data_IF_461874062583
#
_entry.id   IF_461874062583
#
_cell.length_a   1.000
_cell.length_b   1.000
_cell.length_c   1.000
_cell.angle_alpha   90.00
_cell.angle_beta   90.00
_cell.angle_gamma   90.00
#
_symmetry.space_group_name_H-M   'P 1'
#
loop_
_entity.id
_entity.type
_entity.pdbx_description
1 polymer ?
#
# COMPACT_ATOMS: atom_id res chain seq x y z
N UNK A 1 8.50 4.36 -3.90
CA UNK A 1 8.75 3.67 -2.22
C UNK A 1 10.12 4.01 -1.55
N UNK A 2 10.44 4.16 -0.89
CA UNK A 2 12.10 4.81 0.01
C UNK A 2 12.01 4.00 1.12
N UNK A 3 12.63 2.94 1.05
CA UNK A 3 13.20 1.79 2.42
C UNK A 3 14.41 2.84 2.87
N UNK A 4 14.59 2.74 4.44
CA UNK A 4 15.14 3.82 4.93
C UNK A 4 15.64 3.00 6.78
N UNK A 5 17.06 3.49 6.26
CA UNK A 5 18.04 2.68 7.70
C UNK A 5 17.50 2.99 9.46
N UNK A 6 16.50 2.29 10.23
CA UNK A 6 16.14 2.84 11.94
C UNK A 6 15.38 4.00 11.67
N UNK A 7 14.90 4.01 12.72
CA UNK A 7 13.72 5.35 13.31
C UNK A 7 13.62 6.72 12.59
N UNK A 8 14.54 6.69 11.85
CA UNK A 8 14.49 8.44 11.57
C UNK A 8 15.19 8.63 10.10
N UNK A 9 14.53 9.45 8.79
CA UNK A 9 15.00 9.95 7.88
C UNK A 9 16.28 10.34 7.36
N UNK A 10 17.27 9.50 8.18
CA UNK A 10 18.46 9.70 7.85
C UNK A 10 19.67 9.24 7.03
N UNK A 11 18.87 8.50 6.27
CA UNK A 11 19.79 7.39 4.77
C UNK A 11 18.61 6.23 4.51
N UNK A 12 18.85 7.31 3.00
CA UNK A 12 17.93 6.03 2.34
C UNK A 12 18.57 4.79 1.89
N UNK A 13 18.15 3.68 1.80
CA UNK A 13 19.29 2.41 1.61
C UNK A 13 18.72 2.02 -0.04
N UNK A 14 17.50 1.76 -0.07
CA UNK A 14 16.57 1.34 -1.77
C UNK A 14 15.87 2.37 -1.84
N UNK A 15 15.51 2.30 -3.68
CA UNK A 15 14.03 3.20 -4.17
C UNK A 15 13.33 2.08 -4.48
N UNK A 16 12.47 2.09 -4.78
CA UNK A 16 11.20 1.15 -5.96
C UNK A 16 10.72 1.88 -6.58
N UNK A 17 10.20 1.53 -7.57
CA UNK A 17 9.01 2.02 -7.90
C UNK A 17 8.32 1.11 -9.34
N UNK A 18 7.09 1.08 -9.45
CA UNK A 18 6.05 0.36 -10.19
C UNK A 18 5.17 1.54 -10.66
N UNK A 19 5.49 1.82 -12.26
CA UNK A 19 4.85 2.62 -12.94
C UNK A 19 4.08 2.66 -14.20
N UNK A 20 2.72 2.93 -14.22
CA UNK A 20 1.85 2.32 -15.39
C UNK A 20 1.50 3.73 -16.07
N UNK A 21 1.73 3.74 -17.52
CA UNK A 21 1.36 4.79 -18.30
C UNK A 21 0.54 4.08 -19.61
N UNK A 22 -0.31 5.03 -20.72
CA UNK A 22 -0.76 4.53 -21.34
C UNK A 22 -0.43 5.35 -22.80
N UNK A 23 -0.05 4.01 -24.00
CA UNK A 23 0.11 4.97 -24.93
C UNK A 23 -0.53 3.95 -26.35
N UNK A 24 -1.64 4.81 -26.87
CA UNK A 24 -2.45 4.23 -27.71
C UNK A 24 -3.18 3.40 -27.67
N UNK A 25 -3.75 3.72 -26.27
CA UNK A 25 -4.46 2.79 -25.49
C UNK A 25 -4.29 1.68 -24.65
N UNK A 26 -2.97 1.34 -24.91
CA UNK A 26 -2.28 0.19 -24.72
C UNK A 26 -1.57 0.42 -22.76
N UNK A 27 -1.58 -0.26 -22.10
CA UNK A 27 -1.02 -0.18 -21.13
C UNK A 27 0.66 -0.92 -20.80
N UNK A 28 1.09 0.12 -20.99
CA UNK A 28 3.12 0.37 -20.51
C UNK A 28 3.14 0.20 -18.80
N UNK A 29 3.71 -0.85 -18.56
CA UNK A 29 4.36 -0.76 -17.05
C UNK A 29 5.80 -0.75 -17.12
N UNK A 30 6.15 -0.14 -16.17
CA UNK A 30 7.44 0.00 -15.94
C UNK A 30 7.99 -0.22 -14.25
N UNK A 31 8.59 -0.69 -13.79
CA UNK A 31 8.77 -0.99 -12.80
C UNK A 31 10.60 -1.14 -12.36
N UNK A 32 11.08 -1.12 -10.99
CA UNK A 32 12.49 -0.98 -10.91
C UNK A 32 13.02 -1.35 -9.18
N UNK A 33 13.65 -1.78 -8.73
CA UNK A 33 14.55 -1.26 -7.54
C UNK A 33 16.00 -0.60 -7.66
N UNK A 34 16.25 0.14 -6.96
CA UNK A 34 17.81 0.69 -6.95
C UNK A 34 18.07 0.11 -5.50
N UNK A 35 18.97 -0.05 -5.53
CA UNK A 35 19.78 0.05 -4.06
C UNK A 35 21.31 1.14 -4.27
N UNK A 36 21.17 1.70 -3.26
CA UNK A 36 22.62 2.73 -2.77
C UNK A 36 23.57 1.71 -2.30
N UNK A 37 24.86 1.70 -3.43
CA UNK A 37 25.98 0.98 -3.60
C UNK A 37 26.39 0.84 -1.83
N UNK A 38 26.89 2.13 -1.29
CA UNK A 38 27.52 2.63 -0.04
C UNK A 38 27.04 2.04 1.11
N UNK A 39 25.57 1.58 1.12
CA UNK A 39 24.79 1.48 2.07
C UNK A 39 24.34 -0.09 1.70
N UNK A 40 24.44 -1.07 0.72
CA UNK A 40 23.92 -2.19 0.74
C UNK A 40 24.23 -3.29 1.79
N UNK A 41 25.32 -3.15 2.60
CA UNK A 41 25.08 -4.07 3.82
C UNK A 41 24.23 -3.20 5.38
N UNK A 42 23.59 -2.34 5.03
CA UNK A 42 22.48 -1.61 6.26
C UNK A 42 22.14 -2.40 6.28
N UNK A 43 21.10 -3.33 7.20
CA UNK A 43 20.17 -3.69 7.20
C UNK A 43 19.14 -2.78 8.74
N UNK A 44 17.54 -3.19 8.24
CA UNK A 44 16.81 -3.36 9.20
C UNK A 44 16.51 -3.80 10.35
N UNK A 45 16.69 -4.06 11.71
CA UNK A 45 16.77 -4.27 12.63
C UNK A 45 15.23 -5.18 13.03
N UNK A 46 14.44 -4.02 12.90
CA UNK A 46 13.17 -3.97 13.08
C UNK A 46 11.94 -4.69 11.96
N UNK A 47 12.33 -4.67 10.91
CA UNK A 47 11.39 -5.71 9.86
C UNK A 47 12.26 -6.51 8.97
N UNK A 48 11.52 -7.67 8.44
CA UNK A 48 12.72 -8.63 7.60
C UNK A 48 13.44 -7.54 6.31
N UNK A 49 14.75 -8.36 6.28
CA UNK A 49 15.31 -7.82 5.53
C UNK A 49 15.44 -8.13 3.90
N UNK A 50 14.42 -8.07 3.25
CA UNK A 50 14.52 -8.62 1.98
C UNK A 50 14.77 -7.95 0.83
N UNK A 51 15.62 -7.00 1.15
CA UNK A 51 16.50 -6.28 -0.07
C UNK A 51 16.98 -6.75 -1.17
N UNK A 52 17.72 -7.85 -0.66
CA UNK A 52 18.24 -8.99 -1.94
C UNK A 52 17.48 -9.76 -2.88
N UNK A 53 15.96 -9.97 -2.66
CA UNK A 53 15.17 -10.55 -2.68
C UNK A 53 13.61 -9.98 -3.78
N UNK A 54 14.45 -8.82 -4.99
CA UNK A 54 12.96 -8.53 -5.85
C UNK A 54 13.10 -9.10 -6.89
N UNK A 55 11.45 -9.37 -6.94
CA UNK A 55 11.03 -10.20 -7.46
C UNK A 55 10.36 -10.40 -9.09
N UNK A 56 11.08 -8.74 -9.36
CA UNK A 56 10.33 -8.49 -10.65
C UNK A 56 11.65 -7.97 -11.47
N UNK A 57 12.68 -8.52 -11.26
CA UNK A 57 13.76 -8.57 -11.81
C UNK A 57 15.15 -8.61 -11.15
N UNK A 58 16.38 -7.99 -11.62
CA UNK A 58 17.32 -7.19 -10.99
C UNK A 58 17.20 -5.89 -10.10
N UNK A 59 17.91 -6.23 -9.11
CA UNK A 59 18.22 -4.58 -8.35
C UNK A 59 19.45 -4.23 -9.11
N UNK A 60 19.31 -3.38 -9.06
CA UNK A 60 20.76 -2.25 -10.06
C UNK A 60 21.14 -1.49 -8.63
N UNK A 61 22.73 -1.49 -8.48
CA UNK A 61 23.11 -1.07 -7.61
C UNK A 61 24.24 0.55 -7.64
N UNK A 62 23.72 1.56 -7.21
CA UNK A 62 24.28 2.73 -7.54
C UNK A 62 25.01 3.22 -6.50
N UNK A 63 26.38 4.07 -6.96
CA UNK A 63 26.48 4.93 -5.98
C UNK A 63 26.00 6.00 -5.89
N UNK A 64 25.76 7.11 -4.73
CA UNK A 64 24.48 7.82 -3.96
C UNK A 64 24.67 8.76 -4.89
N UNK A 65 25.59 9.63 -5.88
CA UNK A 65 25.20 10.36 -6.54
C UNK A 65 24.43 10.37 -8.07
N UNK A 66 24.48 8.86 -8.60
CA UNK A 66 23.81 8.16 -9.52
C UNK A 66 22.56 7.82 -8.81
N UNK A 67 22.35 7.05 -7.66
CA UNK A 67 21.31 6.93 -6.98
C UNK A 67 20.76 8.32 -7.40
N UNK A 68 20.99 9.34 -6.69
CA UNK A 68 20.19 10.76 -6.87
C UNK A 68 19.69 11.33 -7.95
N UNK A 69 20.46 10.81 -8.84
CA UNK A 69 19.93 11.73 -10.35
C UNK A 69 19.06 10.91 -10.99
N UNK A 70 19.35 9.26 -11.31
CA UNK A 70 18.27 8.08 -11.57
C UNK A 70 16.77 8.72 -11.02
N UNK A 71 16.43 8.74 -9.76
CA UNK A 71 15.59 9.10 -9.11
C UNK A 71 14.78 10.58 -9.56
N UNK A 72 15.51 11.34 -9.84
CA UNK A 72 15.21 12.94 -10.58
C UNK A 72 14.78 12.69 -11.82
N UNK A 73 15.94 11.97 -12.74
CA UNK A 73 15.63 12.19 -14.37
C UNK A 73 14.09 10.65 -14.16
N UNK A 74 13.96 9.83 -13.03
CA UNK A 74 12.74 8.69 -13.31
C UNK A 74 11.50 9.46 -13.28
N UNK A 75 11.68 10.66 -12.10
CA UNK A 75 10.24 11.31 -11.70
C UNK A 75 9.80 12.41 -13.10
N UNK A 76 11.29 13.43 -13.47
CA UNK A 76 11.00 14.49 -14.46
C UNK A 76 10.48 14.09 -16.15
N UNK A 77 11.04 12.86 -16.67
CA UNK A 77 10.39 11.71 -17.53
C UNK A 77 8.89 11.58 -17.37
N UNK A 78 8.94 11.11 -16.05
CA UNK A 78 7.13 10.69 -16.04
C UNK A 78 6.18 11.91 -15.80
N UNK A 79 6.58 13.13 -15.42
CA UNK A 79 6.15 14.25 -15.55
C UNK A 79 6.29 14.79 -16.61
N UNK A 80 6.89 15.02 -17.39
CA UNK A 80 7.50 15.07 -19.10
C UNK A 80 5.87 14.54 -19.96
N UNK A 81 5.11 13.57 -19.61
CA UNK A 81 4.48 12.41 -20.24
C UNK A 81 3.04 13.05 -20.34
N UNK A 82 2.95 13.63 -19.13
CA UNK A 82 1.40 14.43 -18.53
C UNK A 82 1.44 14.48 -17.23
N UNK A 83 0.14 14.34 -16.75
CA UNK A 83 -0.12 14.28 -15.61
C UNK A 83 0.19 13.36 -14.85
N UNK A 84 1.04 13.69 -13.32
CA UNK A 84 1.80 12.56 -12.86
C UNK A 84 0.83 12.06 -11.36
N UNK A 85 0.58 11.11 -11.34
CA UNK A 85 -0.30 10.64 -9.87
C UNK A 85 1.07 9.67 -9.46
N UNK A 86 1.37 10.22 -7.64
CA UNK A 86 2.10 9.64 -6.95
C UNK A 86 1.84 8.70 -6.22
N UNK A 87 1.47 7.41 -6.33
CA UNK A 87 0.84 6.29 -5.64
C UNK A 87 1.98 6.25 -4.11
N UNK A 88 1.10 6.08 -3.06
CA UNK A 88 2.27 5.23 -2.00
C UNK A 88 1.36 4.95 -0.91
N UNK A 89 2.28 4.15 -0.27
CA UNK A 89 1.23 3.82 1.08
C UNK A 89 1.83 4.20 2.93
N UNK A 90 1.14 5.53 2.92
CA UNK A 90 1.76 6.39 4.13
C UNK A 90 2.60 7.80 2.85
N UNK A 91 2.47 8.02 2.37
CA UNK A 91 2.87 9.06 1.74
C UNK A 91 4.09 10.13 2.38
N UNK A 92 3.85 9.64 4.00
CA UNK A 92 4.70 11.08 4.55
C UNK A 92 5.97 11.04 5.03
N UNK A 93 6.63 9.73 4.95
CA UNK A 93 7.84 9.64 4.62
C UNK A 93 8.58 9.64 3.49
N UNK A 94 8.20 9.24 2.69
CA UNK A 94 8.39 8.83 1.11
C UNK A 94 8.56 10.72 0.78
N UNK A 95 7.42 11.27 1.03
CA UNK A 95 7.91 12.77 0.23
C UNK A 95 8.69 13.90 1.12
N UNK A 96 8.71 12.88 2.84
CA UNK A 96 9.81 13.96 2.79
C UNK A 96 11.48 13.30 2.29
N UNK A 97 11.86 12.44 2.28
CA UNK A 97 13.02 11.80 1.38
C UNK A 97 13.32 12.73 0.00
N UNK A 98 11.80 12.24 -0.76
CA UNK A 98 11.97 13.20 -2.20
C UNK A 98 12.73 15.04 -1.73
N UNK A 99 12.32 15.55 -0.98
CA UNK A 99 12.17 16.80 -0.53
C UNK A 99 13.67 16.54 -0.03
N UNK A 100 14.57 15.78 0.59
CA UNK A 100 15.57 15.76 1.20
C UNK A 100 16.74 15.80 0.45
N UNK A 101 17.99 16.05 1.36
CA UNK A 101 19.18 16.66 0.47
C UNK A 101 19.48 15.50 -0.10
N UNK A 102 19.41 14.30 0.21
CA UNK A 102 19.23 13.10 -0.07
C UNK A 102 19.08 12.78 -1.30
N UNK A 103 17.81 13.36 -2.19
CA UNK A 103 16.90 12.88 -3.23
C UNK A 103 16.74 14.32 -4.38
N UNK A 104 16.32 15.49 -3.49
CA UNK A 104 16.01 16.75 -4.07
C UNK A 104 15.11 16.45 -5.00
N UNK A 105 14.09 15.53 -5.50
CA UNK A 105 13.11 15.59 -6.11
C UNK A 105 12.57 16.87 -6.34
N UNK A 106 12.28 18.20 -7.72
CA UNK A 106 11.23 18.93 -7.30
C UNK A 106 9.65 18.70 -7.58
N UNK A 107 9.15 18.43 -6.27
CA UNK A 107 7.65 18.24 -5.79
C UNK A 107 6.71 19.69 -6.66
N UNK A 108 7.41 20.79 -7.06
CA UNK A 108 6.88 21.98 -7.51
C UNK A 108 5.26 21.72 -7.69
N UNK A 109 4.24 21.89 -7.08
CA UNK A 109 2.83 22.03 -7.73
C UNK A 109 2.45 20.43 -7.04
N UNK A 110 2.53 20.09 -6.45
CA UNK A 110 2.60 18.86 -5.67
C UNK A 110 0.80 19.23 -4.81
N UNK A 111 -0.16 18.48 -5.08
CA UNK A 111 -1.14 18.35 -4.16
C UNK A 111 -1.75 17.58 -3.97
N UNK A 112 -2.19 17.03 -2.93
CA UNK A 112 -3.40 15.94 -2.12
C UNK A 112 -4.43 15.96 -2.46
N UNK A 113 -5.25 17.00 -3.11
CA UNK A 113 -6.68 16.92 -3.91
C UNK A 113 -6.32 16.82 -5.27
N UNK A 114 -7.12 15.56 -5.64
CA UNK A 114 -7.59 15.07 -6.82
C UNK A 114 -8.78 16.05 -7.24
N UNK A 115 -8.07 16.28 -8.78
CA UNK A 115 -9.30 17.01 -9.34
C UNK A 115 -10.52 16.46 -9.57
N UNK A 116 -11.76 17.04 -10.17
CA UNK A 116 -13.14 16.57 -10.31
C UNK A 116 -13.00 15.71 -11.56
N UNK A 117 -11.88 16.34 -12.65
CA UNK A 117 -12.04 16.18 -14.00
C UNK A 117 -10.43 15.58 -14.49
N UNK A 118 -10.29 14.84 -15.56
CA UNK A 118 -8.71 14.34 -15.77
C UNK A 118 -7.84 15.76 -16.41
N UNK A 119 -6.34 15.95 -15.46
CA UNK A 119 -6.21 17.35 -15.64
C UNK A 119 -5.20 17.08 -17.17
N UNK A 120 -4.40 18.22 -17.65
CA UNK A 120 -3.70 17.84 -18.69
C UNK A 120 -2.34 17.47 -17.96
N UNK A 121 -2.19 18.27 -16.94
CA UNK A 121 -0.68 18.66 -16.30
C UNK A 121 -0.60 19.06 -14.88
N UNK A 122 0.21 18.56 -13.97
CA UNK A 122 0.36 18.27 -12.34
C UNK A 122 1.03 17.15 -11.72
N UNK A 123 0.81 17.07 -10.56
CA UNK A 123 1.81 16.05 -9.32
C UNK A 123 0.47 16.20 -8.18
N UNK A 124 -0.34 15.29 -8.89
CA UNK A 124 -0.82 14.56 -7.43
C UNK A 124 -0.58 13.10 -6.43
N UNK A 125 -0.76 13.48 -5.08
CA UNK A 125 -0.96 12.15 -4.40
C UNK A 125 -2.33 11.27 -4.00
N UNK A 126 -2.12 10.11 -3.97
CA UNK A 126 -2.72 9.08 -4.16
C UNK A 126 -2.10 8.33 -2.66
N UNK A 127 -2.44 8.19 -1.92
CA UNK A 127 -2.33 7.30 -0.66
C UNK A 127 -3.26 6.22 -0.24
N UNK A 128 -2.81 5.10 -0.67
CA UNK A 128 -3.46 4.07 -0.53
C UNK A 128 -3.34 3.54 1.03
N UNK A 129 -3.30 4.10 1.62
CA UNK A 129 -3.77 4.31 3.46
C UNK A 129 -5.19 4.86 3.14
N UNK A 130 -5.25 5.89 2.94
CA UNK A 130 -6.19 6.55 2.54
C UNK A 130 -7.46 5.60 2.29
N UNK A 131 -7.22 5.46 0.73
CA UNK A 131 -8.11 4.72 -0.15
C UNK A 131 -8.59 3.74 0.73
N UNK A 132 -7.99 2.66 0.93
CA UNK A 132 -8.16 1.85 2.17
C UNK A 132 -9.23 1.73 3.26
N UNK A 133 -8.53 3.12 4.06
CA UNK A 133 -10.16 3.47 5.30
C UNK A 133 -11.26 4.03 4.73
N UNK A 134 -11.39 4.36 3.18
CA UNK A 134 -12.27 4.69 2.91
C UNK A 134 -12.94 3.59 2.62
N UNK A 135 -12.46 2.54 1.91
CA UNK A 135 -13.16 1.15 1.85
C UNK A 135 -13.63 0.71 2.50
N UNK A 136 -13.01 -0.02 4.11
CA UNK A 136 -13.41 -0.47 5.52
C UNK A 136 -14.18 0.59 5.71
N UNK A 137 -14.61 2.20 5.49
CA UNK A 137 -15.12 2.79 6.56
C UNK A 137 -14.73 3.05 7.70
N UNK A 138 -13.29 2.81 7.91
CA UNK A 138 -12.65 3.81 9.06
C UNK A 138 -12.79 5.10 9.02
N UNK A 139 -12.94 5.73 10.03
CA UNK A 139 -12.69 7.35 10.24
C UNK A 139 -11.84 7.70 11.09
N UNK A 140 -10.24 7.40 11.22
CA UNK A 140 -9.51 7.42 11.91
C UNK A 140 -8.26 7.71 11.49
N UNK A 141 -7.06 7.21 12.27
CA UNK A 141 -5.93 7.29 12.17
C UNK A 141 -4.84 6.32 11.92
N UNK A 142 -5.67 4.91 12.32
CA UNK A 142 -5.82 3.96 12.28
C UNK A 142 -5.24 3.16 10.74
N UNK A 143 -3.96 3.49 10.68
CA UNK A 143 -3.57 2.54 9.19
C UNK A 143 -2.89 1.67 8.88
N UNK A 144 -3.58 0.45 8.35
CA UNK A 144 -3.45 -0.62 8.06
C UNK A 144 -1.95 -0.56 7.38
N UNK A 145 -1.35 -1.70 6.95
CA UNK A 145 0.50 -2.20 6.70
C UNK A 145 -0.30 -2.46 5.90
N UNK A 146 0.94 -2.18 4.47
CA UNK A 146 0.94 -2.95 3.25
C UNK A 146 0.80 -4.34 3.10
N UNK A 147 0.84 -5.36 4.13
CA UNK A 147 0.64 -6.46 3.96
C UNK A 147 -0.85 -6.90 4.62
N UNK A 148 -0.93 -5.86 5.78
CA UNK A 148 -2.70 -6.39 5.61
C UNK A 148 -3.73 -5.79 5.15
N UNK A 149 -3.04 -4.68 4.18
CA UNK A 149 -3.95 -4.11 2.98
C UNK A 149 -4.27 -5.24 1.37
N UNK A 150 -2.65 -5.95 1.64
CA UNK A 150 -2.67 -6.46 0.48
C UNK A 150 -3.34 -7.91 0.55
N UNK A 151 -3.38 -8.36 2.03
CA UNK A 151 -4.45 -9.61 2.54
C UNK A 151 -5.45 -9.66 2.38
N UNK A 152 -6.29 -8.52 2.80
CA UNK A 152 -7.84 -7.85 2.77
C UNK A 152 -7.84 -7.87 1.23
N UNK A 153 -7.26 -7.04 0.39
CA UNK A 153 -7.77 -6.91 -0.66
C UNK A 153 -7.29 -8.63 -1.72
N UNK A 154 -6.86 -9.78 -0.92
CA UNK A 154 -6.73 -11.00 -1.55
C UNK A 154 -5.79 -10.89 -2.64
N UNK A 155 -4.77 -10.33 -2.66
CA UNK A 155 -3.26 -10.19 -3.52
C UNK A 155 -2.49 -10.56 -2.46
N UNK A 156 -1.66 -11.61 -3.07
CA UNK A 156 -0.95 -12.43 -2.39
C UNK A 156 0.36 -11.56 -3.09
N UNK A 157 1.61 -11.80 -1.49
CA UNK A 157 2.72 -10.95 -1.27
C UNK A 157 3.85 -11.86 -1.00
N UNK A 158 4.69 -11.19 -1.59
CA UNK A 158 6.18 -12.20 -1.01
C UNK A 158 7.53 -10.70 -0.97
N UNK A 159 8.22 -11.36 -0.07
CA UNK A 159 9.27 -10.40 0.15
C UNK A 159 9.28 -8.95 0.19
N UNK A 160 8.29 -8.76 1.24
CA UNK A 160 7.82 -7.78 1.77
C UNK A 160 9.43 -6.75 2.13
N UNK A 161 9.44 -5.48 2.38
CA UNK A 161 10.41 -4.85 3.07
C UNK A 161 11.23 -4.35 1.87
N UNK A 162 11.40 -5.09 0.94
CA UNK A 162 12.29 -4.82 -0.65
C UNK A 162 11.31 -3.53 -1.52
N UNK A 163 11.74 -2.51 -1.05
CA UNK A 163 11.42 -1.47 -1.76
C UNK A 163 10.82 -1.40 -3.47
N UNK A 164 11.22 -2.28 -3.77
CA UNK A 164 10.68 -2.81 -5.64
C UNK A 164 9.36 -3.41 -5.33
N UNK A 165 9.49 -4.28 -4.43
CA UNK A 165 8.26 -5.27 -4.24
C UNK A 165 7.30 -4.37 -3.72
N UNK A 166 7.20 -3.81 -2.86
CA UNK A 166 6.63 -2.82 -1.90
C UNK A 166 6.56 -1.73 -2.90
N UNK A 167 7.24 -1.12 -3.63
CA UNK A 167 6.03 -0.49 -4.70
C UNK A 167 5.32 -0.91 -5.79
N UNK A 168 5.69 -2.79 -6.24
CA UNK A 168 4.66 -3.11 -6.60
C UNK A 168 3.45 -3.60 -6.08
N UNK A 169 3.43 -3.93 -5.12
CA UNK A 169 2.22 -4.77 -4.10
C UNK A 169 1.81 -3.33 -4.07
N UNK A 170 1.88 -2.18 -3.42
CA UNK A 170 0.81 -0.71 -3.36
C UNK A 170 0.39 -0.01 -5.14
N UNK A 171 0.94 -0.42 -5.94
CA UNK A 171 0.47 -0.27 -7.39
C UNK A 171 -0.85 -1.06 -7.35
N UNK A 172 -0.86 -2.26 -7.26
CA UNK A 172 -1.77 -3.65 -7.08
C UNK A 172 -2.96 -2.90 -6.42
N UNK A 173 -2.55 -2.90 -5.10
CA UNK A 173 -3.44 -2.44 -4.35
C UNK A 173 -4.38 -0.92 -4.99
N UNK A 174 -3.81 -0.08 -5.22
CA UNK A 174 -4.23 1.30 -5.72
C UNK A 174 -5.47 0.49 -6.69
N UNK A 175 -4.78 -0.22 -7.77
CA UNK A 175 -5.69 -0.50 -9.25
C UNK A 175 -6.34 -1.42 -8.72
N UNK A 176 -6.69 -2.39 -7.54
CA UNK A 176 -7.86 -2.96 -6.58
C UNK A 176 -8.84 -2.33 -6.49
N UNK A 177 -8.75 -0.79 -5.56
CA UNK A 177 -9.07 -0.10 -4.76
C UNK A 177 -10.20 0.79 -5.90
N UNK A 178 -9.31 1.34 -6.91
CA UNK A 178 -9.51 2.36 -7.61
C UNK A 178 -10.53 1.62 -9.03
N UNK A 179 -10.28 0.43 -9.60
CA UNK A 179 -10.66 0.43 -10.77
C UNK A 179 -11.74 -0.93 -10.34
N UNK A 180 -13.27 -0.51 -11.10
CA UNK A 180 -14.01 -1.26 -11.16
C UNK A 180 -15.53 -0.83 -10.69
N UNK A 181 -16.46 -1.29 -9.49
CA UNK A 181 -17.61 -0.71 -9.38
C UNK A 181 -17.13 -0.02 -8.41
N UNK A 182 -18.43 1.07 -8.14
CA UNK A 182 -18.79 2.63 -7.03
C UNK A 182 -18.16 1.56 -5.35
N UNK A 183 -17.77 2.71 -4.53
CA UNK A 183 -17.07 2.08 -3.03
C UNK A 183 -18.18 1.00 -2.44
N UNK A 184 -19.27 1.56 -2.54
CA UNK A 184 -20.11 0.42 -1.14
C UNK A 184 -20.12 -0.58 -2.35
N UNK A 185 -20.69 -0.83 -3.67
CA UNK A 185 -21.10 -2.26 -4.25
C UNK A 185 -19.36 -2.82 -3.82
N UNK A 186 -18.07 -2.05 -4.29
CA UNK A 186 -16.72 -3.09 -3.97
C UNK A 186 -16.54 -3.59 -2.69
N UNK A 187 -17.40 -2.66 -1.51
CA UNK A 187 -17.26 -3.37 0.02
C UNK A 187 -17.95 -4.51 0.00
N UNK A 188 -19.58 -4.04 -0.33
CA UNK A 188 -20.19 -5.50 -0.62
C UNK A 188 -19.93 -6.54 -0.70
N UNK A 189 -19.27 -6.65 -2.18
CA UNK A 189 -18.48 -7.57 -2.72
C UNK A 189 -17.61 -8.31 -1.97
N UNK A 190 -16.53 -7.49 -1.12
CA UNK A 190 -15.98 -8.41 -0.37
C UNK A 190 -15.68 -8.29 1.06
N UNK A 191 -16.81 -7.48 1.23
CA UNK A 191 -17.31 -8.00 2.52
C UNK A 191 -18.82 -7.59 2.73
N UNK A 192 -20.00 -8.96 2.79
CA UNK A 192 -20.85 -8.51 2.63
C UNK A 192 -21.62 -8.34 3.64
N UNK A 193 -23.04 -7.37 3.38
CA UNK A 193 -23.34 -6.37 4.59
C UNK A 193 -23.87 -7.23 6.08
N UNK A 194 -24.04 -8.30 6.15
CA UNK A 194 -23.45 -9.20 7.86
C UNK A 194 -22.11 -8.53 8.53
N UNK A 195 -21.43 -8.40 8.00
CA UNK A 195 -19.93 -7.31 8.16
C UNK A 195 -20.24 -6.29 8.08
N UNK A 196 -20.69 -5.64 7.85
CA UNK A 196 -21.05 -3.83 7.61
C UNK A 196 -22.05 -3.49 9.19
N UNK A 197 -21.70 -3.45 10.04
CA UNK A 197 -22.55 -2.98 11.03
C UNK A 197 -22.36 -1.37 11.86
N UNK A 198 -23.38 -0.77 12.06
CA UNK A 198 -23.13 0.48 13.26
C UNK A 198 -22.51 0.51 14.46
N UNK A 199 -21.26 0.83 14.59
CA UNK A 199 -20.88 0.87 15.63
C UNK A 199 -21.86 1.28 16.76
N UNK A 200 -21.93 0.75 17.81
CA UNK A 200 -22.68 1.80 18.92
C UNK A 200 -22.13 2.64 19.59
N UNK A 201 -21.14 3.54 18.30
CA UNK A 201 -20.01 4.90 19.34
C UNK A 201 -20.67 5.68 19.39
N UNK A 202 -21.81 6.47 20.53
CA UNK A 202 -22.23 8.04 19.95
C UNK A 202 -21.84 8.96 19.69
N UNK A 203 -20.36 8.91 19.91
CA UNK A 203 -19.68 10.34 18.97
C UNK A 203 -18.88 10.31 17.62
N UNK A 204 -19.23 8.88 17.14
CA UNK A 204 -18.68 8.43 15.56
C UNK A 204 -20.19 9.12 15.15
N UNK A 205 -20.12 9.45 13.51
CA UNK A 205 -21.06 9.62 12.56
C UNK A 205 -21.62 8.09 11.98
N UNK A 206 -22.30 7.91 12.11
CA UNK A 206 -22.91 6.10 11.26
C UNK A 206 -22.76 6.07 10.11
N UNK A 207 -21.00 5.46 9.88
CA UNK A 207 -20.64 5.01 8.86
C UNK A 207 -20.75 3.13 8.94
N UNK A 208 -20.84 2.63 8.03
CA UNK A 208 -20.77 1.66 7.49
C UNK A 208 -19.40 0.76 7.54
N UNK A 209 -18.97 0.61 8.69
CA UNK A 209 -17.70 0.30 8.70
C UNK A 209 -17.59 -1.50 9.00
N UNK A 210 -16.62 -2.04 8.48
CA UNK A 210 -16.16 -3.18 7.49
C UNK A 210 -15.62 -3.91 9.56
N UNK A 211 -16.55 -4.80 9.57
CA UNK A 211 -16.08 -5.78 10.66
C UNK A 211 -14.67 -7.07 9.97
N UNK A 212 -13.68 -7.22 10.46
CA UNK A 212 -12.70 -8.16 10.04
C UNK A 212 -12.33 -9.49 10.99
N UNK A 213 -12.61 -10.42 10.48
CA UNK A 213 -12.46 -11.70 11.46
C UNK A 213 -10.87 -11.74 11.92
N UNK A 214 -10.68 -12.44 13.03
CA UNK A 214 -9.49 -12.23 13.48
C UNK A 214 -8.31 -12.96 12.71
N UNK A 215 -8.59 -14.34 12.11
CA UNK A 215 -7.66 -14.56 11.05
C UNK A 215 -7.34 -13.52 9.84
N UNK A 216 -8.35 -13.06 8.99
CA UNK A 216 -8.29 -11.90 8.22
C UNK A 216 -6.97 -10.89 8.59
N UNK A 217 -7.19 -10.59 9.71
CA UNK A 217 -6.38 -9.44 10.28
C UNK A 217 -4.72 -9.94 10.55
N UNK A 218 -4.77 -10.97 11.35
CA UNK A 218 -3.41 -11.61 11.57
C UNK A 218 -2.90 -13.20 10.54
N UNK A 219 -1.78 -13.02 10.26
CA UNK A 219 -1.08 -13.91 9.57
C UNK A 219 -0.70 -15.23 10.11
N UNK A 220 -0.72 -15.00 11.21
CA UNK A 220 -0.18 -16.25 12.12
C UNK A 220 -0.61 -17.35 13.02
N UNK A 221 -2.72 -16.62 12.86
CA UNK A 221 -3.61 -16.98 12.79
C UNK A 221 -4.03 -18.56 11.91
N UNK A 222 -3.23 -18.14 10.91
CA UNK A 222 -3.51 -19.38 9.93
C UNK A 222 -2.35 -20.33 9.90
N UNK A 223 -1.62 -20.39 10.70
CA UNK A 223 -0.62 -21.60 11.26
C UNK A 223 -1.26 -22.31 12.12
N UNK A 224 -2.34 -22.17 13.02
CA UNK A 224 -2.94 -22.96 13.94
C UNK A 224 -3.84 -24.09 13.23
N UNK A 225 -4.20 -23.16 12.11
CA UNK A 225 -5.55 -23.94 11.31
C UNK A 225 -5.31 -25.75 11.14
N UNK A 226 -4.37 -25.59 11.02
CA UNK A 226 -3.36 -27.36 10.80
C UNK A 226 -3.69 -28.31 11.77
N UNK A 227 -4.21 -28.20 13.23
CA UNK A 227 -4.11 -28.86 14.44
C UNK A 227 -5.58 -29.32 15.38
N UNK A 228 -6.16 -28.37 15.08
CA UNK A 228 -7.53 -28.60 15.23
C UNK A 228 -8.91 -27.62 14.04
N UNK A 229 -9.78 -28.25 13.72
CA UNK A 229 -10.88 -28.01 13.05
C UNK A 229 -11.73 -26.47 13.71
N UNK A 230 -11.43 -25.42 13.14
CA UNK A 230 -11.44 -23.92 13.44
C UNK A 230 -13.56 -23.91 13.92
N UNK A 231 -13.41 -24.11 14.91
CA UNK A 231 -15.26 -23.62 15.51
C UNK A 231 -15.63 -22.89 16.02
N UNK A 232 -15.76 -21.58 14.99
CA UNK A 232 -15.87 -20.32 15.77
C UNK A 232 -16.62 -20.13 16.80
N UNK A 233 -16.38 -19.34 17.61
CA UNK A 233 -16.74 -19.18 18.97
C UNK A 233 -18.15 -18.48 19.17
N UNK A 234 -18.96 -18.81 20.01
CA UNK A 234 -20.21 -18.22 20.43
C UNK A 234 -20.43 -17.11 19.65
N UNK A 235 -19.33 -16.15 20.33
CA UNK A 235 -18.88 -15.03 20.45
C UNK A 235 -18.60 -14.07 19.07
N UNK A 236 -17.91 -15.44 17.55
CA UNK A 236 -17.51 -15.08 16.85
C UNK A 236 -18.82 -15.15 15.89
N UNK A 237 -19.63 -16.30 16.16
CA UNK A 237 -20.84 -16.70 15.58
C UNK A 237 -21.92 -15.86 15.27
N UNK A 238 -21.93 -14.91 16.44
CA UNK A 238 -22.50 -13.91 17.23
C UNK A 238 -22.47 -12.70 16.18
N UNK A 239 -21.07 -12.02 15.68
CA UNK A 239 -20.83 -11.13 15.56
C UNK A 239 -20.54 -11.22 13.81
N UNK A 240 -20.81 -12.88 13.30
CA UNK A 240 -20.98 -12.82 12.34
C UNK A 240 -22.69 -13.02 11.60
N UNK A 241 -23.54 -12.90 12.10
CA UNK A 241 -24.94 -13.32 12.16
C UNK A 241 -24.98 -14.62 11.58
N UNK A 242 -24.33 -15.61 12.23
CA UNK A 242 -24.72 -17.23 11.82
C UNK A 242 -25.20 -18.08 13.02
N UNK A 243 -26.54 -18.09 12.18
CA UNK A 243 -27.26 -19.13 13.41
C UNK A 243 -25.93 -20.77 14.34
N UNK A 244 -26.19 -20.50 15.58
CA UNK A 244 -26.16 -21.12 16.30
C UNK A 244 -26.84 -22.50 16.07
N UNK A 245 -26.43 -22.94 15.39
CA UNK A 245 -27.20 -24.71 14.89
C UNK A 245 -26.11 -25.93 15.75
N UNK A 246 -25.90 -25.56 16.35
CA UNK A 246 -25.18 -26.60 17.80
C UNK A 246 -25.86 -27.05 18.71
N UNK A 247 -27.08 -27.84 18.55
CA UNK A 247 -27.45 -28.43 19.43
C UNK A 247 -27.45 -29.63 18.98
N UNK A 248 -26.36 -30.36 19.60
CA UNK A 248 -26.25 -32.31 20.45
C UNK A 248 -25.49 -31.95 21.43
#
# INVERSE_FOLDING_TARGET
>A
MAESFGNRLRMITEFGWSMVRWEDGKEILNQGHLVVEERKYYRNTYVPNNKEHYNFGESEYLPKKSFKKRIQELIADASNNGPLYLIFHDHSQDVKYFKSKEIEVPLTGLTYMLPDATPNDGLWIIDTTELFSALEGESGNDKRSLERVCRLLQIPVEWLHNAGNDAHYTMLAAKAMMSGDPLDMQREQRWPSNRTGELPDPQRPSGVKVQFLPHEEDSDYSDMEGMIPYIATSEEKKALGIADNDAE
#
